data_IF_337618477675
#
_entry.id   IF_337618477675
#
_cell.length_a   1.000
_cell.length_b   1.000
_cell.length_c   1.000
_cell.angle_alpha   90.00
_cell.angle_beta   90.00
_cell.angle_gamma   90.00
#
_symmetry.space_group_name_H-M   'P 1'
#
loop_
_entity.id
_entity.type
_entity.pdbx_description
1 polymer ?
#
# COMPACT_ATOMS: atom_id res chain seq x y z
N UNK A 1 51.49 0.61 24.11
CA UNK A 1 50.43 -0.01 23.49
C UNK A 1 49.29 -0.10 23.70
N UNK A 2 49.43 0.24 24.93
CA UNK A 2 47.32 0.12 25.66
C UNK A 2 46.53 1.18 24.86
N UNK A 3 46.98 1.96 24.52
CA UNK A 3 46.22 3.02 24.11
C UNK A 3 45.77 3.00 23.07
N UNK A 4 45.95 2.16 21.78
CA UNK A 4 45.34 2.02 20.58
C UNK A 4 44.27 0.56 20.63
N UNK A 5 43.91 -0.51 21.36
CA UNK A 5 43.15 -1.49 21.78
C UNK A 5 41.86 -0.64 22.15
N UNK A 6 42.03 0.43 23.27
CA UNK A 6 40.46 1.44 23.20
C UNK A 6 39.99 1.68 22.03
N UNK A 7 40.81 2.22 20.76
CA UNK A 7 39.74 2.87 19.94
C UNK A 7 39.31 1.93 18.95
N UNK A 8 39.80 0.75 18.83
CA UNK A 8 39.31 -0.52 17.87
C UNK A 8 37.92 -0.90 18.73
N UNK A 9 37.35 -0.74 19.88
CA UNK A 9 36.46 -1.52 20.63
C UNK A 9 34.74 -1.18 20.60
N UNK A 10 35.50 1.14 20.62
CA UNK A 10 34.46 2.20 20.56
C UNK A 10 33.91 1.42 19.35
N UNK A 11 34.55 1.35 17.86
CA UNK A 11 34.09 1.57 16.36
C UNK A 11 33.35 -0.03 16.26
N UNK A 12 33.58 -0.70 17.11
CA UNK A 12 32.57 -2.60 17.02
C UNK A 12 31.18 -2.19 17.52
N UNK A 13 31.16 -1.15 18.46
CA UNK A 13 29.59 -0.80 18.97
C UNK A 13 28.89 0.22 18.46
N UNK A 14 29.44 0.68 17.41
CA UNK A 14 28.27 1.62 16.70
C UNK A 14 27.74 1.00 15.52
N UNK A 15 28.71 -0.13 14.92
CA UNK A 15 27.92 -1.07 14.09
C UNK A 15 26.59 -2.25 14.10
N UNK A 16 25.82 -2.11 15.58
CA UNK A 16 25.03 -2.85 15.90
C UNK A 16 23.73 -2.04 15.78
N UNK A 17 23.76 -0.49 15.89
CA UNK A 17 22.50 0.40 15.93
C UNK A 17 21.67 0.58 14.72
N UNK A 18 21.80 0.01 13.95
CA UNK A 18 20.92 -0.16 12.37
C UNK A 18 20.47 -1.15 12.40
N UNK A 19 19.49 -1.53 13.88
CA UNK A 19 18.37 -2.08 13.67
C UNK A 19 17.33 -1.89 12.84
N UNK A 20 17.16 -1.94 11.51
CA UNK A 20 16.58 -1.49 10.35
C UNK A 20 15.00 -1.98 10.46
N UNK A 21 14.11 -0.78 10.56
CA UNK A 21 12.86 -1.44 10.67
C UNK A 21 12.22 -2.51 9.50
N UNK A 22 11.87 -3.33 10.22
CA UNK A 22 11.22 -4.30 9.48
C UNK A 22 11.83 -5.06 8.17
N UNK A 23 12.42 -6.47 8.60
CA UNK A 23 12.54 -7.35 7.49
C UNK A 23 11.99 -7.63 6.43
N UNK A 24 11.90 -7.46 5.45
CA UNK A 24 10.98 -7.30 4.10
C UNK A 24 10.61 -9.03 3.91
N UNK A 25 11.46 -9.69 4.08
CA UNK A 25 11.02 -11.15 4.35
C UNK A 25 9.97 -11.83 4.92
N UNK A 26 9.11 -11.06 6.29
CA UNK A 26 8.18 -11.57 6.70
C UNK A 26 7.03 -10.72 6.14
N UNK A 27 6.83 -10.16 4.97
CA UNK A 27 5.92 -9.20 4.75
C UNK A 27 5.14 -10.12 3.66
N UNK A 28 3.43 -9.88 4.47
CA UNK A 28 2.53 -10.88 3.74
C UNK A 28 2.55 -10.46 2.35
N UNK A 29 1.69 -10.89 1.49
CA UNK A 29 1.29 -9.99 -0.01
C UNK A 29 -0.48 -10.62 0.23
N UNK A 30 -1.66 -10.12 0.28
CA UNK A 30 -2.82 -10.51 -0.03
C UNK A 30 -3.05 -9.88 -1.47
N UNK A 31 -3.84 -10.81 -1.90
CA UNK A 31 -4.34 -10.26 -3.00
C UNK A 31 -6.09 -10.34 -3.39
N UNK A 32 -6.46 -9.13 -4.01
CA UNK A 32 -8.47 -8.96 -3.77
C UNK A 32 -8.68 -8.49 -5.60
N UNK A 33 -9.65 -9.03 -5.71
CA UNK A 33 -10.47 -8.72 -6.59
C UNK A 33 -11.63 -8.40 -6.60
N UNK A 34 -12.27 -7.90 -7.65
CA UNK A 34 -13.61 -7.01 -7.36
C UNK A 34 -13.74 -6.06 -8.85
N UNK A 35 -15.24 -5.21 -8.57
CA UNK A 35 -15.48 -4.72 -9.93
C UNK A 35 -15.94 -3.31 -8.90
N UNK A 36 -15.37 -2.50 -10.13
CA UNK A 36 -15.51 -0.78 -9.23
C UNK A 36 -16.63 -0.21 -10.59
N UNK A 37 -17.84 0.31 -10.34
CA UNK A 37 -18.57 1.08 -10.78
C UNK A 37 -18.49 2.42 -11.12
N UNK A 38 -18.61 3.09 -12.38
CA UNK A 38 -18.82 4.38 -12.92
C UNK A 38 -19.13 4.82 -10.99
N UNK A 39 -18.72 6.36 -10.77
CA UNK A 39 -18.86 6.60 -9.21
C UNK A 39 -19.17 5.76 -8.05
N UNK A 40 -18.26 4.61 -8.04
CA UNK A 40 -18.62 4.05 -7.29
C UNK A 40 -17.17 3.58 -6.78
N UNK A 41 -17.14 3.22 -5.22
CA UNK A 41 -15.36 2.67 -4.64
C UNK A 41 -15.64 1.09 -4.29
N UNK A 42 -14.76 0.43 -4.12
CA UNK A 42 -14.65 -0.81 -3.98
C UNK A 42 -14.01 -1.42 -2.50
N UNK A 43 -13.97 -1.33 -1.68
CA UNK A 43 -12.87 -1.87 -0.53
C UNK A 43 -12.67 -3.58 0.15
N UNK A 44 -11.48 -3.42 0.70
CA UNK A 44 -10.81 -4.80 0.75
C UNK A 44 -10.43 -4.69 2.41
N UNK A 45 -10.56 -5.26 3.05
CA UNK A 45 -10.35 -5.20 4.72
C UNK A 45 -8.89 -6.48 4.36
N UNK A 46 -7.98 -5.95 5.38
CA UNK A 46 -6.85 -6.57 5.81
C UNK A 46 -6.49 -6.39 6.96
N UNK A 47 -5.39 -7.29 7.88
CA UNK A 47 -4.59 -7.13 9.03
C UNK A 47 -3.74 -7.21 9.27
N UNK A 48 -3.03 -5.94 9.66
CA UNK A 48 -1.51 -5.84 9.81
C UNK A 48 -1.05 -6.15 10.86
N UNK A 49 -0.35 -7.38 11.57
CA UNK A 49 0.16 -7.63 12.76
C UNK A 49 0.93 -7.21 13.57
N UNK A 50 2.63 -6.51 12.33
CA UNK A 50 3.27 -5.84 12.51
C UNK A 50 3.75 -3.91 12.52
N UNK A 51 4.21 -3.08 12.53
CA UNK A 51 4.93 -2.27 12.06
C UNK A 51 5.69 -2.62 10.90
N UNK A 52 5.65 -1.60 9.77
CA UNK A 52 6.35 -1.63 9.04
C UNK A 52 6.50 -0.97 6.82
N UNK A 53 6.61 -1.75 5.95
CA UNK A 53 6.05 -0.46 4.67
C UNK A 53 5.12 -2.03 4.78
N UNK A 54 4.83 -0.73 3.85
CA UNK A 54 3.63 -1.61 2.41
C UNK A 54 4.03 -0.77 1.01
N UNK A 55 3.17 -1.94 -0.05
CA UNK A 55 2.78 -1.65 -0.87
C UNK A 55 2.01 -1.91 -1.38
N UNK A 56 1.09 -0.94 -2.67
CA UNK A 56 -0.29 -1.70 -2.91
C UNK A 56 0.05 -1.45 -4.76
N UNK A 57 -0.25 -2.62 -5.40
CA UNK A 57 -0.25 -2.23 -6.95
C UNK A 57 -1.43 -3.14 -7.46
N UNK A 58 -1.39 -2.14 -8.45
CA UNK A 58 -3.22 -2.71 -9.30
C UNK A 58 -2.45 -3.64 -10.39
N UNK A 59 -2.78 -5.07 -10.44
CA UNK A 59 -2.06 -5.95 -11.35
C UNK A 59 -2.75 -6.33 -12.48
N UNK A 60 -3.73 -6.36 -12.57
CA UNK A 60 -5.05 -6.17 -13.86
C UNK A 60 -6.24 -5.44 -13.76
N UNK A 61 -6.78 -5.22 -14.78
CA UNK A 61 -7.82 -3.96 -15.00
C UNK A 61 -8.56 -5.02 -16.44
N UNK A 62 -9.86 -4.87 -16.32
CA UNK A 62 -10.51 -5.15 -17.24
C UNK A 62 -12.22 -4.46 -17.73
N UNK A 63 -12.37 -3.71 -18.52
CA UNK A 63 -11.96 -3.83 -19.87
C UNK A 63 -10.19 -3.08 -19.95
N UNK A 64 -10.27 -2.04 -19.29
CA UNK A 64 -9.32 -1.38 -18.86
C UNK A 64 -8.78 0.08 -20.09
N UNK A 65 -7.91 0.17 -20.17
CA UNK A 65 -7.51 1.71 -20.98
C UNK A 65 -7.85 2.55 -19.89
N UNK A 66 -8.19 3.24 -18.66
CA UNK A 66 -8.93 3.73 -18.07
C UNK A 66 -8.22 4.01 -17.22
N UNK A 67 -8.28 5.52 -16.18
CA UNK A 67 -7.46 6.08 -15.06
C UNK A 67 -8.56 5.10 -13.83
N UNK A 68 -7.81 4.82 -12.79
CA UNK A 68 -8.72 4.09 -11.66
C UNK A 68 -7.65 5.16 -10.03
N UNK A 69 -8.66 5.17 -9.51
CA UNK A 69 -8.28 5.37 -8.19
C UNK A 69 -7.74 4.35 -7.41
N UNK A 70 -6.96 4.13 -6.27
CA UNK A 70 -6.12 3.42 -5.87
C UNK A 70 -6.41 4.22 -4.47
N UNK A 71 -6.52 3.97 -2.75
CA UNK A 71 -6.79 4.25 -1.75
C UNK A 71 -6.27 3.50 -0.87
N UNK A 72 -5.78 3.67 0.83
CA UNK A 72 -5.12 3.27 1.58
C UNK A 72 -5.53 3.91 3.00
N UNK A 73 -6.58 3.05 3.50
CA UNK A 73 -7.15 3.58 5.00
C UNK A 73 -7.29 2.63 6.12
N UNK A 74 -8.13 3.50 6.86
CA UNK A 74 -8.70 2.77 8.06
C UNK A 74 -10.48 2.15 7.92
N UNK A 75 -11.01 1.32 7.80
CA UNK A 75 -12.01 0.93 8.19
C UNK A 75 -12.71 2.19 9.06
N UNK A 76 -13.36 2.47 8.16
CA UNK A 76 -14.99 3.29 8.39
C UNK A 76 -16.02 2.86 9.07
N UNK A 77 -17.15 3.98 9.31
CA UNK A 77 -18.46 3.31 9.59
C UNK A 77 -18.95 2.31 8.13
N UNK A 78 -19.59 1.50 8.41
CA UNK A 78 -20.56 0.98 7.66
C UNK A 78 -19.85 0.00 5.86
N UNK A 79 -18.57 -0.20 6.67
CA UNK A 79 -17.83 -0.52 5.77
C UNK A 79 -16.76 0.13 4.68
N UNK A 80 -16.90 1.15 4.90
CA UNK A 80 -16.16 2.26 3.82
C UNK A 80 -14.73 2.08 4.59
N UNK A 81 -13.70 2.51 3.43
CA UNK A 81 -12.26 2.74 3.41
C UNK A 81 -12.36 4.15 4.14
N UNK A 82 -11.62 4.78 5.22
CA UNK A 82 -11.64 5.91 5.63
C UNK A 82 -10.33 6.60 4.75
N UNK A 83 -10.04 7.03 3.51
CA UNK A 83 -8.67 6.96 3.17
C UNK A 83 -7.57 8.10 3.97
N UNK A 84 -6.23 7.41 4.06
CA UNK A 84 -5.06 8.41 4.51
C UNK A 84 -4.39 8.57 3.44
N UNK A 85 -4.34 7.76 2.42
CA UNK A 85 -3.28 7.92 1.02
C UNK A 85 -4.04 7.64 0.00
N UNK A 86 -4.25 8.36 -1.13
CA UNK A 86 -4.53 7.86 -2.55
C UNK A 86 -3.86 8.10 -3.45
N UNK A 87 -4.03 7.39 -4.66
CA UNK A 87 -3.44 7.87 -6.23
C UNK A 87 -4.86 7.87 -7.29
N UNK A 88 -4.08 8.00 -8.38
CA UNK A 88 -4.90 7.80 -9.44
C UNK A 88 -3.59 7.06 -10.63
N UNK A 89 -3.71 5.60 -10.68
CA UNK A 89 -3.16 5.40 -11.44
C UNK A 89 -3.89 5.17 -12.96
N UNK A 90 -3.30 4.58 -14.06
CA UNK A 90 -3.43 4.37 -15.52
C UNK A 90 -3.02 3.34 -15.78
N UNK A 91 -3.61 2.52 -17.37
CA UNK A 91 -3.42 1.09 -17.81
C UNK A 91 -1.46 0.68 -17.83
N UNK A 92 -0.50 1.97 -18.14
CA UNK A 92 1.22 1.63 -18.31
C UNK A 92 1.44 1.74 -17.00
N UNK A 93 0.89 2.07 -15.99
CA UNK A 93 0.90 1.83 -14.21
C UNK A 93 0.73 0.26 -13.80
N UNK A 94 -0.15 -0.76 -14.56
CA UNK A 94 -0.69 -1.68 -14.28
C UNK A 94 0.92 -2.70 -13.71
N UNK A 95 0.85 -3.24 -12.46
CA UNK A 95 1.58 -4.06 -12.21
C UNK A 95 3.27 -3.36 -11.76
N UNK A 96 2.98 -2.28 -11.63
CA UNK A 96 3.57 -1.06 -10.74
C UNK A 96 3.19 -0.59 -9.55
N UNK A 97 3.95 -0.35 -8.61
CA UNK A 97 3.88 0.55 -7.10
C UNK A 97 2.90 1.61 -7.50
N UNK A 98 1.38 1.40 -6.93
CA UNK A 98 0.54 2.34 -7.03
C UNK A 98 0.10 3.56 -5.42
N UNK A 99 0.79 2.68 -4.68
CA UNK A 99 0.55 3.61 -3.14
C UNK A 99 1.90 3.14 -2.50
N UNK A 100 2.98 3.28 -1.77
CA UNK A 100 3.69 3.22 -0.94
C UNK A 100 3.75 3.83 0.70
N UNK A 101 4.65 2.93 1.57
CA UNK A 101 4.40 4.06 2.78
C UNK A 101 4.90 3.09 4.08
N UNK A 102 4.57 3.26 5.46
CA UNK A 102 5.31 2.81 6.51
C UNK A 102 3.53 2.64 6.93
N UNK A 103 3.40 1.66 7.70
CA UNK A 103 2.52 1.18 8.54
C UNK A 103 3.25 1.35 10.48
N UNK A 104 2.19 2.14 11.09
CA UNK A 104 3.16 2.24 12.06
C UNK A 104 2.63 1.38 13.94
N UNK A 105 1.44 1.48 13.33
CA UNK A 105 0.15 0.57 14.24
C UNK A 105 -0.31 -0.33 13.81
N UNK A 106 -0.40 -1.74 14.56
CA UNK A 106 -1.09 -2.51 14.18
C UNK A 106 -2.61 -2.96 14.02
N UNK A 107 -3.30 -3.45 13.16
CA UNK A 107 -4.32 -3.58 12.91
C UNK A 107 -5.36 -3.54 11.61
N UNK A 108 -6.61 -3.29 12.24
CA UNK A 108 -7.21 -3.38 10.71
C UNK A 108 -7.13 -1.87 9.86
N UNK A 109 -6.68 -2.51 7.86
CA UNK A 109 -6.67 -1.70 7.33
C UNK A 109 -7.65 -1.67 6.12
N UNK A 110 -7.59 -0.81 4.96
CA UNK A 110 -8.78 -1.13 4.14
C UNK A 110 -7.70 -0.51 2.94
N UNK A 111 -7.65 -1.56 1.57
CA UNK A 111 -7.37 -1.17 0.37
C UNK A 111 -8.46 -0.64 -0.44
N UNK A 112 -8.64 0.16 -1.15
CA UNK A 112 -10.18 0.91 -1.98
C UNK A 112 -9.46 0.76 -3.15
N UNK A 113 -10.38 0.78 -4.33
CA UNK A 113 -10.60 1.06 -5.46
C UNK A 113 -11.64 1.55 -6.13
N UNK A 114 -11.28 2.64 -7.15
CA UNK A 114 -12.59 3.68 -6.66
C UNK A 114 -12.69 4.64 -8.36
N UNK A 115 -13.79 5.00 -8.31
CA UNK A 115 -13.73 5.95 -9.81
C UNK A 115 -12.95 6.90 -9.74
N UNK A 116 -11.94 7.44 -10.81
CA UNK A 116 -10.96 8.34 -10.28
C UNK A 116 -11.68 9.96 -10.17
N UNK A 117 -13.30 10.00 -10.82
CA UNK A 117 -13.47 11.06 -10.05
C UNK A 117 -14.38 11.22 -8.97
N UNK A 118 -14.20 10.80 -8.43
CA UNK A 118 -14.16 10.94 -6.87
C UNK A 118 -12.68 11.18 -6.01
N UNK A 119 -11.81 11.28 -6.48
CA UNK A 119 -10.68 11.94 -6.33
C UNK A 119 -10.04 13.14 -6.58
N UNK A 120 -10.26 13.25 -8.02
CA UNK A 120 -9.55 14.36 -8.73
C UNK A 120 -10.56 14.58 -9.77
N UNK A 121 -10.89 16.01 -10.53
CA UNK A 121 -11.21 16.04 -11.61
C UNK A 121 -10.46 15.36 -13.14
N UNK A 122 -11.05 14.36 -13.06
CA UNK A 122 -10.98 13.50 -14.05
C UNK A 122 -12.23 12.60 -14.58
N UNK A 123 -12.28 12.50 -15.54
CA UNK A 123 -13.95 12.41 -15.98
C UNK A 123 -14.14 10.76 -15.35
N UNK A 124 -14.90 10.01 -15.02
CA UNK A 124 -15.57 9.25 -14.34
C UNK A 124 -15.04 7.47 -15.26
N UNK A 125 -15.54 6.21 -15.08
CA UNK A 125 -15.14 5.60 -15.55
C UNK A 125 -16.26 5.26 -16.38
N UNK A 126 -16.40 4.79 -17.99
CA UNK A 126 -17.30 4.77 -18.66
C UNK A 126 -17.91 3.79 -18.56
N UNK A 127 -17.37 2.32 -17.91
CA UNK A 127 -17.80 0.81 -17.69
C UNK A 127 -17.59 0.76 -16.65
N UNK A 128 -18.39 -0.08 -15.84
CA UNK A 128 -17.74 -1.03 -14.58
C UNK A 128 -16.28 -1.23 -15.35
N UNK A 129 -15.68 -1.23 -14.32
CA UNK A 129 -13.99 -2.13 -14.34
C UNK A 129 -13.92 -3.29 -13.45
N UNK A 130 -13.69 -4.70 -13.87
CA UNK A 130 -12.58 -5.44 -12.78
C UNK A 130 -11.82 -5.53 -12.66
N UNK A 131 -11.03 -5.81 -11.68
CA UNK A 131 -9.53 -5.25 -10.75
C UNK A 131 -8.94 -6.10 -10.22
N UNK A 132 -8.01 -6.38 -10.25
CA UNK A 132 -6.67 -7.35 -9.35
C UNK A 132 -5.65 -6.21 -8.58
N UNK A 133 -5.77 -6.09 -7.43
CA UNK A 133 -5.03 -5.12 -6.37
C UNK A 133 -4.44 -6.52 -5.27
N UNK A 134 -2.85 -6.47 -5.79
CA UNK A 134 -2.27 -6.75 -4.39
C UNK A 134 -1.48 -5.81 -2.94
N UNK A 135 -1.92 -6.22 -1.75
CA UNK A 135 -1.47 -5.14 -1.13
C UNK A 135 -0.03 -6.18 -0.16
N UNK A 136 1.05 -5.51 -0.16
CA UNK A 136 2.33 -6.17 0.48
C UNK A 136 2.45 -5.45 1.83
N UNK A 137 2.50 -6.18 2.79
CA UNK A 137 2.77 -5.65 4.15
C UNK A 137 2.84 -6.59 5.16
N UNK A 138 3.56 -6.02 6.79
CA UNK A 138 4.00 -6.50 7.84
C UNK A 138 3.03 -7.17 8.36
#
# INVERSE_FOLDING_TARGET
MLRRLSIALIVAVIATACGGFTDPSNNQTETFSGTVQPFGATSHLYTVSNSGEFTISVTAITPGNVFLGVGYGQPGANGACGLIQNNVINQSQIGRTALSGQILIKGQYCVAILDPALLANIAALPVPETYTVQVKHP
#
